data_IF_652139278862
#
_entry.id   IF_652139278862
#
_cell.length_a   1.000
_cell.length_b   1.000
_cell.length_c   1.000
_cell.angle_alpha   90.00
_cell.angle_beta   90.00
_cell.angle_gamma   90.00
#
_symmetry.space_group_name_H-M   'P 1'
#
loop_
_entity.id
_entity.type
_entity.pdbx_description
1 polymer ?
#
# COMPACT_ATOMS: atom_id res chain seq x y z
N UNK A 1 58.36 -11.24 4.24
CA UNK A 1 56.75 -10.63 5.00
C UNK A 1 55.85 -11.24 3.83
N UNK A 2 55.03 -11.59 4.79
CA UNK A 2 53.61 -12.31 4.19
C UNK A 2 52.44 -11.88 4.88
N UNK A 3 52.01 -11.02 4.11
CA UNK A 3 50.40 -10.44 4.26
C UNK A 3 49.42 -11.78 4.10
N UNK A 4 48.83 -11.72 5.34
CA UNK A 4 48.12 -12.90 5.23
C UNK A 4 46.39 -11.90 5.90
N UNK A 5 45.31 -11.60 4.67
CA UNK A 5 44.61 -11.58 4.62
C UNK A 5 43.24 -12.51 5.10
N UNK A 6 43.15 -11.70 6.33
CA UNK A 6 41.64 -12.30 7.19
C UNK A 6 40.64 -12.44 6.56
N UNK A 7 40.04 -13.19 5.56
CA UNK A 7 38.56 -12.67 5.07
C UNK A 7 37.89 -12.92 6.29
N UNK A 8 37.25 -12.06 6.80
CA UNK A 8 36.13 -12.08 8.09
C UNK A 8 34.80 -12.31 7.36
N UNK A 9 34.81 -14.00 7.22
CA UNK A 9 33.18 -14.27 6.79
C UNK A 9 32.51 -14.00 7.72
N UNK A 10 31.33 -12.77 7.59
CA UNK A 10 30.38 -12.34 8.43
C UNK A 10 29.29 -13.15 8.07
N UNK A 11 29.16 -14.45 9.40
CA UNK A 11 28.01 -15.57 8.82
C UNK A 11 26.72 -14.87 8.90
N UNK A 12 25.75 -13.82 8.67
CA UNK A 12 24.75 -13.46 9.27
C UNK A 12 24.20 -14.35 9.26
N UNK A 13 23.58 -14.33 10.26
CA UNK A 13 22.37 -15.52 11.34
C UNK A 13 21.19 -14.61 10.27
N UNK A 14 20.88 -15.15 9.08
CA UNK A 14 19.98 -15.10 8.17
C UNK A 14 18.90 -16.06 8.14
N UNK A 15 19.65 -17.17 8.55
CA UNK A 15 19.30 -18.67 8.76
C UNK A 15 18.36 -19.00 9.49
N UNK A 16 17.32 -17.91 10.53
CA UNK A 16 16.09 -18.44 11.30
C UNK A 16 15.24 -17.82 10.66
N UNK A 17 15.06 -17.08 9.46
CA UNK A 17 13.76 -16.71 9.03
C UNK A 17 13.23 -17.08 7.55
N UNK A 18 11.85 -16.87 7.44
CA UNK A 18 11.27 -17.63 6.82
C UNK A 18 11.05 -16.53 5.48
N UNK A 19 11.43 -16.66 4.32
CA UNK A 19 11.31 -16.07 3.15
C UNK A 19 10.70 -16.05 2.16
N UNK A 20 9.58 -15.31 1.65
CA UNK A 20 8.87 -15.27 0.48
C UNK A 20 9.01 -14.23 -0.26
N UNK A 21 9.09 -14.88 -1.43
CA UNK A 21 9.25 -14.17 -2.84
C UNK A 21 8.49 -13.97 -3.84
N UNK A 22 6.95 -13.33 -3.97
CA UNK A 22 6.01 -13.57 -5.40
C UNK A 22 6.44 -12.72 -5.95
N UNK A 23 6.24 -12.41 -7.08
CA UNK A 23 6.13 -11.16 -8.27
C UNK A 23 5.17 -11.58 -9.36
N UNK A 24 5.21 -11.01 -10.51
CA UNK A 24 4.21 -11.30 -11.71
C UNK A 24 4.49 -10.27 -12.50
N UNK A 25 4.52 -10.39 -13.70
CA UNK A 25 4.78 -9.57 -14.95
C UNK A 25 3.19 -9.64 -15.86
N UNK A 26 2.79 -8.33 -16.25
CA UNK A 26 1.40 -8.16 -16.91
C UNK A 26 1.36 -7.48 -17.74
N UNK A 27 2.58 -7.07 -18.89
CA UNK A 27 2.42 -6.71 -20.07
C UNK A 27 0.24 -6.46 -20.45
N UNK A 28 0.16 -4.83 -19.84
CA UNK A 28 -1.27 -4.76 -20.31
C UNK A 28 -1.38 -3.47 -21.88
N UNK A 29 -2.48 -4.11 -22.42
CA UNK A 29 -3.15 -2.85 -23.90
C UNK A 29 -4.16 -2.47 -23.55
N UNK A 30 -4.61 -1.68 -23.78
CA UNK A 30 -5.98 -0.94 -23.46
C UNK A 30 -6.59 -0.15 -24.90
N UNK A 31 -7.28 0.10 -25.22
CA UNK A 31 -8.39 0.18 -27.03
C UNK A 31 -9.14 1.21 -26.19
N UNK A 32 -9.73 2.14 -27.13
CA UNK A 32 -11.05 2.56 -27.19
C UNK A 32 -11.79 1.67 -27.93
N UNK A 33 -13.15 1.52 -27.46
CA UNK A 33 -14.09 0.57 -27.71
C UNK A 33 -14.97 1.19 -29.56
N UNK A 34 -14.42 2.34 -29.62
CA UNK A 34 -15.34 3.28 -30.70
C UNK A 34 -14.30 3.32 -32.06
N UNK A 35 -13.31 3.13 -31.79
CA UNK A 35 -12.59 3.40 -32.75
C UNK A 35 -10.91 2.52 -33.09
N UNK A 36 -11.09 1.87 -32.01
CA UNK A 36 -10.02 0.87 -31.55
C UNK A 36 -8.45 1.06 -31.27
N UNK A 37 -8.61 2.61 -31.41
CA UNK A 37 -6.94 3.39 -30.74
C UNK A 37 -6.78 2.82 -29.49
N UNK A 38 -5.60 2.72 -29.41
CA UNK A 38 -4.73 2.73 -28.18
C UNK A 38 -5.12 3.57 -27.38
N UNK A 39 -5.36 3.85 -26.14
CA UNK A 39 -5.05 4.29 -24.99
C UNK A 39 -3.72 4.00 -24.35
N UNK A 40 -3.16 5.45 -23.93
CA UNK A 40 -1.54 5.41 -23.79
C UNK A 40 -2.39 6.13 -21.96
N UNK A 41 -2.50 4.89 -21.32
CA UNK A 41 -2.36 4.89 -19.72
C UNK A 41 -1.89 4.15 -18.80
N UNK A 42 -1.21 4.69 -17.87
CA UNK A 42 -0.18 3.85 -17.16
C UNK A 42 -1.05 2.11 -16.67
N UNK A 43 0.08 1.61 -16.65
CA UNK A 43 -0.27 -0.17 -16.07
C UNK A 43 0.83 -0.13 -15.34
N UNK A 44 0.82 -1.18 -14.53
CA UNK A 44 1.74 -2.00 -13.50
C UNK A 44 2.16 -3.40 -14.50
N UNK A 45 3.35 -3.19 -15.20
CA UNK A 45 4.29 -3.87 -16.07
C UNK A 45 4.36 -5.25 -15.00
N UNK A 46 5.43 -5.06 -14.27
CA UNK A 46 5.84 -6.08 -13.16
C UNK A 46 5.40 -5.20 -11.55
N UNK A 47 5.46 -6.54 -10.49
CA UNK A 47 5.30 -6.35 -9.24
C UNK A 47 6.72 -7.35 -8.53
N UNK A 48 6.87 -6.93 -7.58
CA UNK A 48 7.95 -7.75 -6.96
C UNK A 48 7.28 -7.94 -5.08
N UNK A 49 6.76 -8.39 -4.28
CA UNK A 49 6.69 -8.53 -3.42
C UNK A 49 7.49 -9.68 -2.42
N UNK A 50 8.58 -9.06 -1.07
CA UNK A 50 9.09 -10.25 -0.82
C UNK A 50 9.00 -9.46 0.84
N UNK A 51 8.37 -10.90 1.68
CA UNK A 51 8.47 -11.16 2.73
C UNK A 51 9.81 -11.84 3.68
N UNK A 52 9.96 -11.35 4.88
CA UNK A 52 11.03 -12.00 5.52
C UNK A 52 10.81 -12.17 7.45
N UNK A 53 10.24 -13.54 7.85
CA UNK A 53 9.51 -13.62 8.42
C UNK A 53 10.87 -14.07 9.77
N UNK A 54 10.74 -13.24 10.98
CA UNK A 54 12.10 -13.94 11.83
C UNK A 54 11.39 -13.71 13.16
N UNK A 55 10.88 -14.74 14.19
CA UNK A 55 10.30 -14.56 15.66
C UNK A 55 9.23 -14.28 15.00
N UNK A 56 9.10 -12.83 16.21
CA UNK A 56 7.84 -12.26 16.55
C UNK A 56 7.23 -11.07 15.64
N UNK A 57 8.87 -10.85 14.08
CA UNK A 57 8.92 -9.87 13.52
C UNK A 57 8.82 -10.51 11.92
N UNK A 58 8.04 -9.51 11.37
CA UNK A 58 7.65 -10.08 9.96
C UNK A 58 8.58 -8.19 8.92
N UNK A 59 9.20 -8.57 8.24
CA UNK A 59 9.50 -7.40 7.27
C UNK A 59 8.68 -7.52 5.79
N UNK A 60 7.98 -6.06 5.47
CA UNK A 60 7.36 -6.57 3.75
C UNK A 60 8.27 -5.14 3.04
N UNK A 61 8.15 -6.15 1.86
CA UNK A 61 8.38 -5.24 0.95
C UNK A 61 7.92 -5.30 -0.56
N UNK A 62 7.33 -4.33 -0.91
CA UNK A 62 6.20 -4.35 -2.15
C UNK A 62 6.48 -3.42 -2.88
N UNK A 63 7.52 -3.30 -4.31
CA UNK A 63 7.12 -3.16 -5.46
C UNK A 63 6.59 -3.20 -6.69
N UNK A 64 6.51 -2.18 -7.78
CA UNK A 64 6.09 -2.23 -8.73
C UNK A 64 6.94 -1.63 -9.79
N UNK A 65 6.61 -1.80 -11.23
CA UNK A 65 7.18 -0.53 -12.11
C UNK A 65 5.95 -0.95 -12.91
N UNK A 66 5.89 0.76 -13.34
CA UNK A 66 4.54 1.45 -13.77
C UNK A 66 5.32 1.64 -15.51
N UNK A 67 4.36 1.36 -16.33
CA UNK A 67 4.57 1.69 -17.47
C UNK A 67 3.84 1.98 -18.26
N UNK A 68 3.83 3.34 -19.43
CA UNK A 68 2.84 3.70 -20.47
C UNK A 68 2.97 3.93 -21.44
N UNK A 69 2.14 3.43 -22.73
CA UNK A 69 2.22 3.41 -24.13
C UNK A 69 2.74 4.71 -24.41
N UNK A 70 3.55 4.75 -25.79
CA UNK A 70 3.94 6.07 -25.76
C UNK A 70 5.19 6.93 -25.17
N UNK A 71 4.89 6.38 -23.39
CA UNK A 71 5.93 7.46 -23.31
C UNK A 71 7.49 6.32 -23.01
N UNK A 72 8.42 7.20 -22.15
CA UNK A 72 9.58 6.34 -22.84
C UNK A 72 10.14 6.18 -21.49
N UNK A 73 9.72 6.02 -20.39
CA UNK A 73 10.67 6.01 -18.97
C UNK A 73 9.77 4.95 -17.98
N UNK A 74 9.45 4.17 -18.04
CA UNK A 74 9.03 3.17 -17.25
C UNK A 74 9.31 3.98 -15.70
N UNK A 75 7.90 4.37 -14.46
CA UNK A 75 8.50 4.21 -13.42
C UNK A 75 8.25 3.41 -12.33
N UNK A 76 9.22 3.49 -11.67
CA UNK A 76 9.38 2.88 -10.30
C UNK A 76 8.74 3.35 -9.30
N UNK A 77 8.03 2.13 -8.58
CA UNK A 77 7.10 2.32 -7.52
C UNK A 77 7.21 1.65 -6.21
N UNK A 78 7.72 1.78 -5.32
CA UNK A 78 8.09 0.99 -3.75
C UNK A 78 6.53 1.17 -2.97
N UNK A 79 5.88 0.38 -3.19
CA UNK A 79 4.29 0.21 -2.88
C UNK A 79 4.09 0.34 -1.14
N UNK A 80 4.68 -0.64 -1.07
CA UNK A 80 5.26 -0.92 0.70
C UNK A 80 6.58 -1.48 1.28
N UNK A 81 6.84 -0.95 2.53
CA UNK A 81 8.36 -1.05 3.39
C UNK A 81 7.86 -1.15 4.85
N UNK A 82 7.56 -2.04 5.01
CA UNK A 82 7.32 -1.95 6.60
C UNK A 82 7.85 -3.27 7.44
N UNK A 83 7.80 -3.04 8.76
CA UNK A 83 8.14 -3.80 9.70
C UNK A 83 6.99 -4.11 10.15
N UNK A 84 6.31 -5.44 10.80
CA UNK A 84 5.37 -6.04 11.87
C UNK A 84 6.15 -6.61 13.18
N UNK A 85 5.85 -6.03 14.04
CA UNK A 85 6.29 -6.69 15.37
C UNK A 85 4.85 -7.59 16.24
N UNK A 86 4.76 -8.34 16.87
CA UNK A 86 3.54 -9.30 16.90
C UNK A 86 4.42 -9.66 18.66
N UNK A 87 3.46 -8.96 19.33
CA UNK A 87 3.64 -8.89 20.98
C UNK A 87 2.00 -9.82 21.51
N UNK A 88 2.28 -10.52 22.13
CA UNK A 88 1.12 -11.24 23.22
C UNK A 88 0.15 -10.59 23.23
N UNK A 89 -0.27 -9.18 23.15
CA UNK A 89 -1.57 -8.79 22.92
C UNK A 89 -1.95 -8.26 21.93
N UNK A 90 -1.08 -8.26 20.89
CA UNK A 90 -1.73 -7.77 19.51
C UNK A 90 -0.32 -7.47 18.41
N UNK A 91 -0.14 -6.62 17.31
CA UNK A 91 0.13 -6.08 16.46
C UNK A 91 0.47 -4.83 16.15
N UNK A 92 1.92 -4.25 16.75
CA UNK A 92 2.66 -3.06 15.89
C UNK A 92 3.32 -3.02 14.18
N UNK A 93 2.64 -2.10 13.55
CA UNK A 93 3.46 -1.75 12.26
C UNK A 93 3.90 -0.77 12.15
N UNK A 94 5.01 -0.71 11.43
CA UNK A 94 5.86 1.13 11.23
C UNK A 94 6.24 0.93 9.68
N UNK A 95 6.66 2.00 8.95
CA UNK A 95 6.88 1.83 7.56
C UNK A 95 5.63 2.21 6.50
N UNK A 96 6.44 2.55 5.40
CA UNK A 96 4.90 2.74 4.46
C UNK A 96 4.42 1.56 4.18
N UNK A 97 3.48 1.74 4.44
CA UNK A 97 1.97 0.63 4.36
C UNK A 97 0.74 1.23 3.87
N UNK A 98 -0.04 0.34 3.04
CA UNK A 98 -1.63 -0.19 2.92
C UNK A 98 -2.31 -0.34 3.43
N UNK A 99 -3.06 0.69 4.33
CA UNK A 99 -4.03 0.00 5.21
C UNK A 99 -5.27 -0.46 4.46
N UNK A 100 -5.98 -1.37 5.56
CA UNK A 100 -7.12 -2.01 4.41
C UNK A 100 -8.14 -2.49 5.96
N UNK A 101 -8.86 -0.76 6.25
CA UNK A 101 -9.93 -1.42 7.39
C UNK A 101 -11.01 -1.56 6.26
N UNK A 102 -11.59 -3.53 6.91
CA UNK A 102 -13.30 -4.11 6.46
C UNK A 102 -12.89 -5.50 6.00
N UNK A 103 -14.04 -6.13 5.73
CA UNK A 103 -13.63 -7.55 5.40
C UNK A 103 -14.13 -7.35 3.91
N UNK A 104 -15.20 -6.36 3.62
CA UNK A 104 -15.25 -6.85 1.91
C UNK A 104 -14.93 -5.87 0.97
N UNK A 105 -13.70 -6.27 0.10
CA UNK A 105 -12.75 -5.70 -0.96
C UNK A 105 -12.84 -4.43 -1.10
N UNK A 106 -12.38 -3.59 -1.36
CA UNK A 106 -12.72 -1.95 -2.62
C UNK A 106 -13.30 -1.15 -1.97
N UNK A 107 -14.28 -0.68 -2.01
CA UNK A 107 -15.65 0.07 -1.69
C UNK A 107 -16.27 0.33 0.12
N UNK A 108 -15.00 0.16 0.86
CA UNK A 108 -15.68 0.15 2.72
C UNK A 108 -15.63 1.72 2.25
N UNK A 109 -16.16 2.37 2.97
CA UNK A 109 -16.65 3.55 3.43
C UNK A 109 -15.93 4.11 4.53
N UNK A 110 -15.21 3.56 5.52
CA UNK A 110 -14.77 3.44 6.26
C UNK A 110 -13.10 3.22 5.95
N UNK A 111 -12.81 3.28 4.85
CA UNK A 111 -11.59 2.97 4.75
C UNK A 111 -10.65 3.87 3.81
N UNK A 112 -10.39 4.99 4.10
CA UNK A 112 -9.94 6.41 3.96
C UNK A 112 -8.54 6.85 4.24
N UNK A 113 -7.54 5.92 5.22
CA UNK A 113 -6.63 6.07 5.76
C UNK A 113 -5.74 6.05 4.58
N UNK A 114 -5.39 5.61 3.22
CA UNK A 114 -4.61 5.98 2.60
C UNK A 114 -5.26 6.30 1.13
N UNK A 115 -4.14 7.29 0.80
CA UNK A 115 -4.70 8.17 -0.62
C UNK A 115 -5.26 6.97 -1.91
N UNK A 116 -5.89 7.46 -2.88
CA UNK A 116 -6.05 6.85 -3.71
C UNK A 116 -5.30 7.05 -5.57
N UNK A 117 -4.98 5.91 -6.07
CA UNK A 117 -4.03 6.63 -8.11
C UNK A 117 -5.33 6.40 -8.28
N UNK A 118 -5.96 7.16 -8.71
CA UNK A 118 -7.19 6.96 -9.70
C UNK A 118 -6.89 6.71 -11.17
N UNK A 119 -5.30 6.69 -11.66
CA UNK A 119 -5.07 6.30 -12.58
C UNK A 119 -5.73 4.47 -12.72
N UNK A 120 -5.46 4.21 -11.90
CA UNK A 120 -5.47 2.75 -11.65
C UNK A 120 -6.94 2.01 -10.62
N UNK A 121 -8.00 2.90 -10.99
CA UNK A 121 -9.24 3.20 -9.77
C UNK A 121 -10.42 1.96 -10.58
N UNK A 122 -9.65 0.81 -11.30
CA UNK A 122 -10.78 -0.36 -12.30
C UNK A 122 -9.98 -1.45 -11.51
N UNK A 123 -8.92 -1.56 -11.02
CA UNK A 123 -7.94 -2.47 -10.08
C UNK A 123 -8.99 -2.16 -8.74
N UNK A 124 -9.34 -3.08 -7.98
CA UNK A 124 -9.46 -4.15 -6.66
C UNK A 124 -8.91 -3.96 -5.77
N UNK A 125 -9.73 -3.06 -4.56
CA UNK A 125 -8.94 -3.37 -3.18
C UNK A 125 -7.88 -2.72 -2.87
N UNK A 126 -6.55 -3.08 -2.52
CA UNK A 126 -5.41 -2.23 -2.17
C UNK A 126 -4.27 -1.94 -3.68
N UNK A 127 -4.93 -2.48 -4.62
CA UNK A 127 -4.59 -1.89 -6.09
C UNK A 127 -4.28 -0.44 -6.55
N UNK A 128 -5.82 0.42 -5.95
CA UNK A 128 -5.39 1.48 -6.02
C UNK A 128 -5.32 2.33 -5.58
N UNK A 129 -4.62 1.96 -4.18
CA UNK A 129 -4.09 2.41 -2.77
C UNK A 129 -2.75 3.13 -3.19
N UNK A 130 -2.77 3.85 -2.37
CA UNK A 130 -0.80 4.53 -2.48
C UNK A 130 -0.60 4.05 -0.72
N UNK A 131 0.81 3.98 -0.68
CA UNK A 131 1.25 3.50 0.37
C UNK A 131 1.81 4.87 1.20
N UNK A 132 1.17 5.14 2.28
CA UNK A 132 2.22 6.18 3.51
C UNK A 132 2.87 5.24 4.66
N UNK A 133 3.36 6.28 4.99
CA UNK A 133 4.37 6.47 6.28
C UNK A 133 3.78 6.26 6.82
N UNK A 134 3.72 5.38 8.26
CA UNK A 134 2.29 5.53 8.86
C UNK A 134 3.06 4.32 10.64
N UNK A 135 2.60 4.99 11.46
CA UNK A 135 2.54 3.74 12.62
C UNK A 135 1.17 3.10 12.50
N UNK A 136 0.73 2.07 12.89
CA UNK A 136 -0.18 1.35 13.68
C UNK A 136 -0.11 0.45 14.41
N UNK A 137 -1.36 0.51 15.25
CA UNK A 137 -1.41 -0.75 16.47
C UNK A 137 -2.71 -1.36 16.68
N UNK A 138 -2.31 -2.51 16.71
CA UNK A 138 -3.79 -3.41 17.31
C UNK A 138 -3.76 -3.92 18.39
N UNK A 139 -4.37 -3.88 19.06
CA UNK A 139 -4.26 -4.34 20.42
C UNK A 139 -5.43 -5.21 20.78
N UNK A 140 -5.50 -6.31 21.49
CA UNK A 140 -7.06 -7.92 21.19
C UNK A 140 -6.74 -7.77 23.11
N UNK A 141 -8.19 -7.55 23.13
CA UNK A 141 -8.30 -8.62 24.58
C UNK A 141 -10.02 -8.59 24.85
N UNK A 142 -10.05 -9.95 24.59
CA UNK A 142 -11.61 -10.79 25.19
C UNK A 142 -11.95 -10.79 23.77
N UNK A 143 -13.15 -9.90 23.03
CA UNK A 143 -14.06 -10.48 22.58
C UNK A 143 -13.85 -8.55 21.71
N UNK A 144 -13.10 -7.94 22.09
CA UNK A 144 -12.50 -6.58 21.55
C UNK A 144 -11.19 -6.82 21.33
N UNK A 145 -11.64 -5.48 19.81
CA UNK A 145 -10.25 -5.41 18.80
C UNK A 145 -10.21 -3.84 19.03
N UNK A 146 -8.61 -3.13 19.43
CA UNK A 146 -8.26 -1.52 19.00
C UNK A 146 -7.57 -1.37 18.00
N UNK A 147 -8.05 -0.62 17.18
CA UNK A 147 -6.71 -0.17 16.21
C UNK A 147 -6.57 0.69 15.98
N UNK A 148 -5.50 1.79 16.49
CA UNK A 148 -5.17 3.02 16.16
C UNK A 148 -4.26 2.91 15.16
N UNK A 149 -4.26 4.17 14.07
CA UNK A 149 -3.30 4.35 12.90
C UNK A 149 -2.94 5.85 13.09
N UNK A 150 -1.53 6.47 13.15
CA UNK A 150 -0.87 7.83 13.07
C UNK A 150 -0.31 7.64 11.49
N UNK A 151 -0.25 8.97 10.65
CA UNK A 151 0.74 9.42 9.40
C UNK A 151 0.91 10.35 9.22
N UNK A 152 2.45 10.42 9.99
CA UNK A 152 2.98 11.84 9.87
C UNK A 152 2.88 12.93 8.77
N UNK A 153 2.65 12.63 7.50
CA UNK A 153 2.56 13.16 6.10
C UNK A 153 1.16 12.72 5.56
N UNK A 154 0.40 13.25 5.32
CA UNK A 154 -0.89 13.45 4.26
C UNK A 154 -0.42 13.46 2.89
N UNK A 155 -0.88 11.94 2.04
CA UNK A 155 -0.82 12.09 1.00
C UNK A 155 -2.34 12.44 0.07
N UNK A 156 -1.81 13.25 -0.74
CA UNK A 156 -3.06 13.55 -1.34
C UNK A 156 -3.62 12.78 -2.80
N UNK A 157 -4.65 12.22 -2.79
CA UNK A 157 -5.21 11.42 -4.21
C UNK A 157 -4.61 11.84 -5.37
N UNK A 158 -4.40 10.99 -6.02
CA UNK A 158 -3.52 11.65 -7.74
C UNK A 158 -4.65 11.09 -8.60
N UNK A 159 -5.52 12.08 -9.32
CA UNK A 159 -6.45 12.70 -9.73
C UNK A 159 -6.08 12.88 -11.67
N UNK A 160 -6.53 11.31 -12.21
CA UNK A 160 -6.64 11.72 -13.72
C UNK A 160 -6.87 12.76 -14.40
N UNK A 161 -6.82 14.21 -13.45
CA UNK A 161 -6.97 15.35 -14.32
C UNK A 161 -6.62 15.53 -15.61
N UNK A 162 -7.24 16.48 -16.41
CA UNK A 162 -6.63 16.23 -17.83
C UNK A 162 -6.09 15.33 -19.03
N UNK A 163 -6.54 14.32 -18.39
CA UNK A 163 -6.27 12.97 -19.10
C UNK A 163 -6.47 12.72 -20.27
N UNK A 164 -6.43 13.22 -21.44
CA UNK A 164 -7.33 12.84 -22.32
C UNK A 164 -7.82 10.78 -22.74
N UNK A 165 -7.20 9.94 -22.55
CA UNK A 165 -7.42 8.81 -22.80
C UNK A 165 -8.04 8.01 -21.50
N UNK A 166 -8.36 9.05 -20.70
CA UNK A 166 -8.86 8.43 -19.57
C UNK A 166 -10.47 8.25 -19.85
N UNK A 167 -11.06 6.94 -19.49
CA UNK A 167 -12.01 7.07 -20.00
C UNK A 167 -13.60 7.99 -19.55
N UNK A 168 -13.65 8.56 -18.63
CA UNK A 168 -14.51 9.67 -18.93
C UNK A 168 -13.99 11.06 -18.00
N UNK A 169 -14.27 12.25 -18.06
CA UNK A 169 -13.60 13.63 -17.44
C UNK A 169 -13.90 13.69 -16.20
N UNK A 170 -13.53 14.12 -14.93
CA UNK A 170 -13.60 14.73 -13.83
C UNK A 170 -14.68 16.17 -13.84
N UNK A 171 -15.69 16.26 -14.07
CA UNK A 171 -16.52 17.73 -14.44
C UNK A 171 -16.23 18.27 -13.37
N UNK A 172 -15.64 18.31 -12.40
CA UNK A 172 -15.12 19.34 -11.02
C UNK A 172 -13.19 19.02 -11.45
N UNK A 173 -13.09 20.15 -11.53
CA UNK A 173 -11.14 20.53 -11.51
C UNK A 173 -11.58 21.59 -10.15
N UNK A 174 -10.77 21.35 -9.20
CA UNK A 174 -10.93 22.54 -7.78
C UNK A 174 -10.22 23.47 -8.18
N UNK A 175 -10.59 24.99 -8.35
CA UNK A 175 -10.07 26.32 -8.65
C UNK A 175 -8.95 26.35 -7.57
N UNK A 176 -8.61 26.04 -6.59
CA UNK A 176 -7.72 25.95 -5.92
C UNK A 176 -7.62 24.76 -5.23
N UNK A 177 -6.38 24.29 -4.83
CA UNK A 177 -5.88 23.41 -3.60
C UNK A 177 -5.60 24.18 -2.68
N UNK A 178 -6.26 23.74 -1.59
CA UNK A 178 -5.81 23.72 -0.13
C UNK A 178 -4.65 23.28 0.36
N UNK A 179 -4.01 24.22 0.77
CA UNK A 179 -2.16 23.51 1.64
C UNK A 179 -2.86 23.53 3.31
N UNK A 180 -2.71 21.93 3.46
CA UNK A 180 -2.68 21.60 4.83
C UNK A 180 -1.43 21.70 5.33
N UNK A 181 -1.58 22.76 6.22
CA UNK A 181 -0.57 23.26 7.34
C UNK A 181 -0.54 22.29 8.18
N UNK A 182 -1.44 20.74 8.89
CA UNK A 182 -0.96 20.10 9.36
C UNK A 182 -1.20 18.93 8.92
N UNK A 183 -0.13 18.04 8.59
CA UNK A 183 -0.35 17.15 7.46
C UNK A 183 -0.66 15.67 8.59
N UNK A 184 -0.42 15.65 9.39
CA UNK A 184 -0.54 14.50 10.55
C UNK A 184 -2.23 14.24 10.62
N UNK A 185 -2.71 12.62 10.03
CA UNK A 185 -3.55 12.36 9.62
C UNK A 185 -3.54 10.93 10.97
N UNK A 186 -4.95 10.80 11.77
CA UNK A 186 -4.74 9.35 12.79
C UNK A 186 -6.30 8.62 12.50
N UNK A 187 -6.42 7.75 12.86
CA UNK A 187 -7.27 7.47 13.13
C UNK A 187 -7.99 6.37 13.88
N UNK A 188 -8.75 6.08 14.56
CA UNK A 188 -9.28 4.67 15.71
C UNK A 188 -10.26 3.86 14.99
N UNK A 189 -10.08 2.79 15.50
CA UNK A 189 -11.41 1.72 15.02
C UNK A 189 -11.49 0.95 16.21
N UNK A 190 -12.53 0.55 17.04
CA UNK A 190 -13.21 -0.18 17.58
C UNK A 190 -14.00 -1.32 17.24
N UNK A 191 -13.56 -2.67 17.22
CA UNK A 191 -14.57 -3.68 17.07
C UNK A 191 -14.66 -4.45 18.20
N UNK A 192 -15.89 -5.65 18.10
CA UNK A 192 -16.36 -6.39 18.95
C UNK A 192 -16.82 -7.54 18.64
N UNK A 193 -17.08 -8.72 19.25
CA UNK A 193 -18.19 -9.60 18.89
C UNK A 193 -18.97 -10.03 19.75
N UNK A 194 -20.47 -9.46 19.63
CA UNK A 194 -21.29 -9.72 21.00
C UNK A 194 -22.57 -11.47 20.36
N UNK A 195 -22.16 -12.71 20.67
CA UNK A 195 -22.30 -13.61 20.44
C UNK A 195 -22.19 -14.10 18.83
N UNK A 196 -23.30 -13.85 17.99
CA UNK A 196 -23.28 -14.55 16.04
C UNK A 196 -22.94 -12.65 15.39
N UNK A 197 -22.83 -11.66 16.12
CA UNK A 197 -22.85 -10.09 15.87
C UNK A 197 -21.31 -9.83 15.52
N UNK A 198 -20.54 -9.13 14.72
CA UNK A 198 -19.67 -8.56 14.94
C UNK A 198 -20.28 -6.50 14.72
N UNK A 199 -19.72 -6.45 15.90
CA UNK A 199 -19.89 -4.45 15.75
C UNK A 199 -18.35 -3.93 15.35
N UNK A 200 -18.39 -2.62 14.68
CA UNK A 200 -17.25 -1.46 14.81
C UNK A 200 -17.49 -0.02 14.62
N UNK A 201 -16.84 0.16 15.25
CA UNK A 201 -17.30 1.96 15.11
C UNK A 201 -15.83 2.54 14.51
N UNK A 202 -15.76 3.44 13.74
CA UNK A 202 -14.27 3.91 13.22
C UNK A 202 -14.17 5.59 13.21
N UNK A 203 -13.20 6.22 13.38
CA UNK A 203 -13.20 7.38 12.92
C UNK A 203 -11.83 7.99 12.69
#
# INVERSE_FOLDING_TARGET
MRYRYIFLFLTCKILFGQLSITGSLKPTGMFHISDQSRMDLPFRLAELKLGYTMGDFDFMLNSAVEYRWGGNNPVFDLREAYTVWFPNWGEVKFGKQIHAWGVVDGNNPTDNLNAYDYYFMFLQGTDRKVGSLSAAMTVYWGDWQLEGVIIPDHIPNRMPFDEPDFPFQIPIKPSKYEKIDNSLEYGVRLKTTLGETDIGISY
#
